data_IF_556022600091
#
_entry.id   IF_556022600091
#
_cell.length_a   1.000
_cell.length_b   1.000
_cell.length_c   1.000
_cell.angle_alpha   90.00
_cell.angle_beta   90.00
_cell.angle_gamma   90.00
#
_symmetry.space_group_name_H-M   'P 1'
#
loop_
_entity.id
_entity.type
_entity.pdbx_description
1 polymer ?
#
# COMPACT_ATOMS: atom_id res chain seq x y z
N UNK A 1 -20.88 33.76 -3.09
CA UNK A 1 -20.61 33.60 -1.23
C UNK A 1 -19.37 32.47 -1.36
N UNK A 2 -18.17 33.47 -1.38
CA UNK A 2 -17.08 32.28 -1.16
C UNK A 2 -16.70 31.33 0.23
N UNK A 3 -15.89 30.55 0.61
CA UNK A 3 -15.81 29.99 2.20
C UNK A 3 -15.04 30.78 2.66
N UNK A 4 -15.06 31.02 4.17
CA UNK A 4 -14.08 31.67 4.67
C UNK A 4 -12.70 31.62 4.72
N UNK A 5 -11.23 32.02 4.30
CA UNK A 5 -10.36 31.93 4.61
C UNK A 5 -9.82 31.05 5.77
N UNK A 6 -9.31 30.17 6.26
CA UNK A 6 -8.95 29.39 7.25
C UNK A 6 -7.28 30.15 7.65
N UNK A 7 -7.67 30.25 8.99
CA UNK A 7 -6.38 31.09 9.31
C UNK A 7 -5.35 29.73 10.48
N UNK A 8 -3.91 29.39 10.11
CA UNK A 8 -3.54 28.70 11.01
C UNK A 8 -3.40 29.18 12.36
N UNK A 9 -3.61 28.08 13.46
CA UNK A 9 -3.67 28.23 14.44
C UNK A 9 -2.54 27.35 15.09
N UNK A 10 -2.61 26.69 16.38
CA UNK A 10 -1.41 25.26 16.99
C UNK A 10 -1.00 24.61 15.89
N UNK A 11 -1.86 24.14 14.99
CA UNK A 11 -1.43 23.22 14.33
C UNK A 11 -1.51 23.48 12.88
N UNK A 12 -0.76 22.44 12.07
CA UNK A 12 -0.21 23.02 10.41
C UNK A 12 -1.35 22.87 9.54
N UNK A 13 -1.85 23.89 8.58
CA UNK A 13 -2.19 24.37 7.89
C UNK A 13 -1.71 24.09 6.33
N UNK A 14 -1.90 23.29 5.80
CA UNK A 14 -1.30 23.14 4.00
C UNK A 14 -2.62 23.44 3.14
N UNK A 15 -1.93 24.56 2.57
CA UNK A 15 -3.11 24.75 1.15
C UNK A 15 -2.28 24.22 -0.09
N UNK A 16 -3.13 24.02 -1.22
CA UNK A 16 -2.62 22.75 -1.88
C UNK A 16 -3.49 23.72 -2.85
N UNK A 17 -4.00 23.48 -4.04
CA UNK A 17 -4.25 23.96 -5.42
C UNK A 17 -4.61 22.72 -5.95
N UNK A 18 -4.04 21.54 -6.03
CA UNK A 18 -4.64 20.20 -6.50
C UNK A 18 -4.59 18.99 -5.79
N UNK A 19 -6.01 18.09 -6.18
CA UNK A 19 -5.58 16.80 -5.85
C UNK A 19 -4.24 15.84 -5.56
N UNK A 20 -3.79 16.03 -6.73
CA UNK A 20 -2.17 15.46 -6.80
C UNK A 20 -1.54 16.15 -5.80
N UNK A 21 -1.29 17.33 -5.55
CA UNK A 21 -0.16 18.34 -4.60
C UNK A 21 -0.48 17.62 -3.56
N UNK A 22 -2.17 17.32 -2.74
CA UNK A 22 -2.68 17.36 -1.60
C UNK A 22 -1.83 15.69 -1.26
N UNK A 23 -2.06 14.73 -2.67
CA UNK A 23 -1.33 13.40 -2.34
C UNK A 23 -0.22 13.75 -1.96
N UNK A 24 0.68 14.04 -2.71
CA UNK A 24 2.12 14.25 -2.18
C UNK A 24 2.39 15.09 -1.35
N UNK A 25 2.07 15.70 -0.71
CA UNK A 25 2.05 16.23 0.11
C UNK A 25 2.18 15.55 1.90
N UNK A 26 0.66 15.03 1.75
CA UNK A 26 0.28 13.82 2.76
C UNK A 26 1.15 12.79 2.83
N UNK A 27 1.42 12.16 1.38
CA UNK A 27 2.64 10.99 1.54
C UNK A 27 3.87 11.38 2.50
N UNK A 28 4.30 12.64 1.37
CA UNK A 28 5.70 13.32 2.40
C UNK A 28 5.77 13.29 3.95
N UNK A 29 4.72 13.87 4.58
CA UNK A 29 4.33 14.23 5.84
C UNK A 29 4.25 12.36 6.16
N UNK A 30 3.74 11.12 5.95
CA UNK A 30 4.02 10.20 6.08
C UNK A 30 5.48 9.79 6.51
N UNK A 31 6.21 9.76 5.71
CA UNK A 31 7.38 9.21 5.06
C UNK A 31 8.39 10.03 6.09
N UNK A 32 8.17 11.52 6.04
CA UNK A 32 9.01 12.21 6.84
C UNK A 32 9.15 11.74 8.65
N UNK A 33 7.74 11.25 9.14
CA UNK A 33 7.34 10.73 10.03
C UNK A 33 7.71 9.04 10.56
N UNK A 34 8.07 8.53 8.98
CA UNK A 34 8.91 7.24 9.05
C UNK A 34 7.50 6.19 9.66
N UNK A 35 6.35 6.76 9.13
CA UNK A 35 4.99 6.06 9.50
C UNK A 35 4.63 5.26 8.22
N UNK A 36 5.53 5.63 6.82
CA UNK A 36 5.26 4.82 5.65
C UNK A 36 5.42 3.39 6.09
N UNK A 37 4.67 2.41 5.49
CA UNK A 37 4.53 0.93 5.07
C UNK A 37 6.50 0.38 4.47
N UNK A 38 6.89 -0.58 5.16
CA UNK A 38 7.64 -1.23 4.52
C UNK A 38 7.96 -2.12 3.54
N UNK A 39 6.32 -2.20 2.73
CA UNK A 39 5.96 -2.43 1.54
C UNK A 39 6.06 -1.84 0.39
N UNK A 40 6.07 -2.34 -0.71
CA UNK A 40 5.87 -1.23 -1.96
C UNK A 40 4.79 -1.92 -2.46
N UNK A 41 3.84 -1.81 -3.28
CA UNK A 41 2.46 -2.21 -3.91
C UNK A 41 2.38 -1.81 -5.01
N UNK A 42 2.70 -2.62 -6.21
CA UNK A 42 2.31 -1.85 -8.09
C UNK A 42 1.46 -2.05 -8.14
N UNK A 43 0.13 -2.23 -8.69
CA UNK A 43 -0.80 -2.42 -9.03
C UNK A 43 -1.00 -2.05 -10.75
N UNK A 44 -1.09 -3.26 -11.86
CA UNK A 44 -1.51 -3.35 -12.87
C UNK A 44 -2.93 -4.10 -13.23
N UNK A 45 -3.72 -3.11 -13.53
CA UNK A 45 -5.34 -3.43 -14.45
C UNK A 45 -5.29 -2.98 -15.78
N UNK A 46 -6.63 -3.20 -16.07
CA UNK A 46 -6.93 -2.58 -17.46
C UNK A 46 -7.96 -1.35 -17.27
N UNK A 47 -7.57 -0.59 -16.15
CA UNK A 47 -8.05 0.63 -16.37
C UNK A 47 -7.15 1.58 -15.60
N UNK A 48 -7.64 3.11 -15.70
CA UNK A 48 -6.36 3.51 -15.24
C UNK A 48 -6.89 4.14 -13.82
N UNK A 49 -7.47 3.05 -13.06
CA UNK A 49 -7.53 3.65 -11.98
C UNK A 49 -7.05 2.54 -10.99
N UNK A 50 -6.49 2.38 -9.85
CA UNK A 50 -6.37 1.49 -8.71
C UNK A 50 -7.61 0.72 -8.60
N UNK A 51 -7.84 -0.75 -8.57
CA UNK A 51 -8.96 -1.27 -7.77
C UNK A 51 -8.62 -1.95 -6.59
N UNK A 52 -7.04 -2.12 -6.14
CA UNK A 52 -7.09 -3.07 -5.17
C UNK A 52 -6.60 -2.15 -3.49
N UNK A 53 -7.71 -2.28 -2.39
CA UNK A 53 -6.87 -1.60 -1.25
C UNK A 53 -5.96 -3.04 -0.39
N UNK A 54 -5.07 -1.97 0.35
CA UNK A 54 -4.87 -2.98 1.25
C UNK A 54 -4.15 -2.28 2.79
N UNK A 55 -4.03 -3.19 3.54
CA UNK A 55 -3.64 -2.76 4.71
C UNK A 55 -2.28 -3.95 5.07
N UNK A 56 -0.98 -3.14 5.82
CA UNK A 56 0.29 -4.26 6.14
C UNK A 56 0.20 -3.85 7.79
N UNK A 57 0.64 -4.87 8.51
CA UNK A 57 0.87 -5.02 9.85
C UNK A 57 2.31 -5.66 10.28
N UNK A 58 2.71 -5.56 11.49
CA UNK A 58 3.74 -6.89 12.01
C UNK A 58 2.86 -7.73 12.43
N UNK A 59 3.83 -8.78 12.33
CA UNK A 59 2.86 -9.85 13.67
C UNK A 59 3.75 -9.59 14.72
N UNK A 60 3.44 -10.86 15.38
CA UNK A 60 4.76 -10.92 16.95
C UNK A 60 5.97 -11.38 16.75
N UNK A 61 6.19 -11.56 15.49
CA UNK A 61 7.56 -12.24 15.19
C UNK A 61 8.53 -11.08 14.09
N UNK A 62 7.72 -9.69 14.18
CA UNK A 62 7.44 -8.95 13.27
C UNK A 62 7.82 -8.71 11.98
N UNK A 63 7.49 -9.47 11.24
CA UNK A 63 7.15 -9.81 10.10
C UNK A 63 5.87 -8.66 9.54
N UNK A 64 6.15 -8.75 8.03
CA UNK A 64 5.55 -7.74 7.69
C UNK A 64 3.67 -8.87 7.31
N UNK A 65 2.84 -8.29 7.60
CA UNK A 65 1.68 -9.29 7.08
C UNK A 65 0.74 -7.98 6.58
N UNK A 66 0.48 -8.45 5.27
CA UNK A 66 -0.23 -8.38 4.65
C UNK A 66 -1.91 -8.68 3.80
N UNK A 67 -3.32 -7.83 3.95
CA UNK A 67 -4.04 -7.35 2.83
C UNK A 67 -4.64 -7.21 2.23
N UNK A 68 -4.80 -7.83 1.41
CA UNK A 68 -4.97 -6.85 -0.19
C UNK A 68 -6.48 -7.49 -0.34
N UNK A 69 -7.33 -6.47 -0.92
CA UNK A 69 -8.69 -6.80 -1.43
C UNK A 69 -9.02 -6.24 -3.15
N UNK A 70 -8.66 -6.98 -4.15
CA UNK A 70 -9.37 -6.32 -5.59
C UNK A 70 -10.82 -6.11 -5.31
N UNK A 71 -11.23 -4.59 -5.13
CA UNK A 71 -12.48 -3.94 -5.03
C UNK A 71 -12.72 -3.91 -6.39
N UNK A 72 -11.64 -3.62 -7.40
CA UNK A 72 -12.26 -3.42 -9.13
C UNK A 72 -13.13 -4.59 -9.61
N UNK A 73 -13.17 -3.82 -10.81
CA UNK A 73 -14.20 -4.83 -11.44
C UNK A 73 -13.38 -5.33 -12.73
N UNK A 74 -12.45 -5.70 -13.08
CA UNK A 74 -11.04 -6.40 -13.64
C UNK A 74 -10.39 -7.14 -12.96
N UNK A 75 -9.16 -7.96 -13.53
CA UNK A 75 -8.12 -8.40 -12.57
C UNK A 75 -7.29 -7.57 -12.53
N UNK A 76 -6.65 -7.36 -11.17
CA UNK A 76 -5.35 -6.63 -10.77
C UNK A 76 -3.98 -7.74 -10.49
N UNK A 77 -2.61 -7.42 -11.51
CA UNK A 77 -1.83 -7.99 -11.24
C UNK A 77 -0.77 -7.13 -10.69
N UNK A 78 -0.45 -7.62 -9.11
CA UNK A 78 0.63 -6.94 -8.20
C UNK A 78 1.69 -7.61 -8.24
N UNK A 79 2.75 -6.40 -7.96
CA UNK A 79 3.76 -6.44 -7.61
C UNK A 79 4.47 -6.12 -6.51
N UNK A 80 4.77 -7.20 -5.53
CA UNK A 80 4.94 -6.61 -4.16
C UNK A 80 6.49 -7.16 -3.64
N UNK A 81 6.70 -5.54 -3.05
CA UNK A 81 8.30 -5.63 -3.14
C UNK A 81 8.66 -4.58 -1.13
N UNK A 82 9.66 -5.48 -0.57
CA UNK A 82 10.14 -4.58 0.25
C UNK A 82 11.03 -3.21 0.34
N UNK A 83 10.79 -2.41 1.06
CA UNK A 83 11.61 -0.96 0.87
C UNK A 83 12.90 -1.39 1.14
N UNK A 84 13.83 -0.54 0.70
CA UNK A 84 15.23 -0.65 1.12
C UNK A 84 15.83 -1.77 1.04
N UNK A 85 15.93 -3.31 0.16
CA UNK A 85 15.94 -4.31 0.49
C UNK A 85 16.31 -4.31 -1.43
N UNK A 86 17.16 -5.05 -2.11
CA UNK A 86 17.99 -5.68 -3.15
C UNK A 86 17.12 -7.19 -3.37
N UNK A 87 16.48 -7.97 -2.43
CA UNK A 87 16.69 -9.34 -1.89
C UNK A 87 15.08 -8.95 -2.51
N UNK A 88 14.56 -10.93 -2.94
CA UNK A 88 13.42 -10.98 -3.26
C UNK A 88 12.36 -11.00 -2.27
N UNK A 89 11.19 -10.47 -2.35
CA UNK A 89 10.13 -10.91 -1.40
C UNK A 89 9.77 -12.29 -1.19
N UNK A 90 9.50 -13.05 -0.16
CA UNK A 90 9.04 -14.00 -0.54
C UNK A 90 7.62 -13.66 0.17
N UNK A 91 6.74 -14.46 -0.29
CA UNK A 91 5.36 -14.22 0.18
C UNK A 91 4.47 -15.56 0.57
N UNK A 92 3.82 -15.63 1.60
CA UNK A 92 3.13 -16.91 2.00
C UNK A 92 1.84 -16.74 2.44
N UNK A 93 0.94 -17.26 1.47
CA UNK A 93 -0.36 -17.32 1.44
C UNK A 93 -1.13 -17.86 2.90
N UNK A 94 -1.43 -17.34 4.07
CA UNK A 94 -1.53 -17.69 5.23
C UNK A 94 -3.02 -18.22 4.98
N UNK A 95 -4.10 -17.84 4.00
CA UNK A 95 -5.16 -18.65 4.21
C UNK A 95 -4.83 -20.26 3.51
N UNK A 96 -4.09 -20.19 2.25
CA UNK A 96 -3.85 -21.61 1.96
C UNK A 96 -2.61 -22.61 2.49
N UNK A 97 -1.78 -21.56 3.34
CA UNK A 97 -0.50 -21.98 3.80
C UNK A 97 0.58 -22.09 2.92
N UNK A 98 0.19 -21.83 1.83
CA UNK A 98 1.62 -22.20 0.67
C UNK A 98 2.23 -20.73 0.30
N UNK A 99 3.58 -21.01 -0.01
CA UNK A 99 4.68 -19.87 -0.76
C UNK A 99 4.09 -19.72 -2.12
N UNK A 100 3.65 -18.20 -2.72
CA UNK A 100 3.41 -17.85 -3.52
C UNK A 100 4.09 -17.06 -4.15
N UNK A 101 4.16 -16.71 -5.60
CA UNK A 101 4.62 -15.48 -6.30
C UNK A 101 4.51 -14.03 -5.35
N UNK A 102 5.02 -13.22 -5.39
CA UNK A 102 5.65 -12.11 -5.75
C UNK A 102 4.57 -11.24 -6.24
N UNK A 103 4.18 -11.62 -7.54
CA UNK A 103 3.50 -11.31 -8.46
C UNK A 103 2.17 -11.80 -8.98
N UNK A 104 1.31 -12.07 -7.94
CA UNK A 104 -0.04 -12.44 -7.39
C UNK A 104 -1.07 -12.13 -8.36
N UNK A 105 -1.82 -12.33 -9.00
CA UNK A 105 -3.17 -12.08 -9.94
C UNK A 105 -4.41 -11.78 -9.21
N UNK A 106 -5.07 -10.88 -8.90
CA UNK A 106 -6.27 -11.29 -7.99
C UNK A 106 -7.37 -10.82 -9.11
N UNK A 107 -8.75 -11.82 -9.08
CA UNK A 107 -9.74 -11.60 -9.39
C UNK A 107 -10.51 -10.32 -8.87
N UNK A 108 -11.37 -10.02 -9.24
CA UNK A 108 -13.03 -9.06 -8.60
C UNK A 108 -13.16 -9.73 -8.07
N UNK A 109 -12.94 -9.03 -6.55
CA UNK A 109 -13.43 -9.39 -4.48
C UNK A 109 -12.80 -9.95 -4.12
N UNK A 110 -11.74 -10.94 -4.69
CA UNK A 110 -10.97 -11.75 -4.45
C UNK A 110 -9.63 -11.05 -2.96
N UNK A 111 -9.37 -12.25 -1.72
CA UNK A 111 -8.84 -11.79 -1.18
C UNK A 111 -7.61 -12.06 -0.82
N UNK A 112 -6.19 -11.59 -0.65
CA UNK A 112 -5.13 -12.03 -0.66
C UNK A 112 -4.65 -11.69 0.56
N UNK A 113 -4.39 -12.61 1.58
CA UNK A 113 -3.61 -12.34 2.96
C UNK A 113 -2.42 -13.19 3.31
N UNK A 114 -1.15 -12.56 3.17
CA UNK A 114 0.02 -12.91 3.17
C UNK A 114 0.96 -12.26 4.47
N UNK A 115 2.18 -12.86 4.76
CA UNK A 115 2.87 -13.13 5.07
C UNK A 115 4.37 -12.42 4.23
N UNK A 116 5.42 -11.32 4.08
CA UNK A 116 5.85 -10.64 3.26
C UNK A 116 7.35 -10.78 4.18
N UNK A 117 8.22 -11.63 3.80
CA UNK A 117 9.23 -12.22 4.40
C UNK A 117 11.12 -12.01 3.55
N UNK A 118 12.02 -11.15 3.65
CA UNK A 118 13.01 -11.11 3.15
C UNK A 118 13.54 -12.51 2.86
N UNK A 119 14.41 -13.05 1.68
CA UNK A 119 14.96 -14.47 1.42
C UNK A 119 16.18 -14.72 2.67
N UNK A 120 16.59 -13.82 3.30
CA UNK A 120 17.75 -14.32 4.14
C UNK A 120 18.08 -14.31 5.28
N UNK A 121 16.85 -14.51 6.14
CA UNK A 121 16.68 -14.68 7.37
C UNK A 121 15.48 -16.08 7.88
#
# INVERSE_FOLDING_TARGET
>A
MGLPNLAQSKSSLIIVDSIEEMRLKALAIIEQKNNAPEIIILEKNDTDIKGCTWKCVKNEKGNNVLSIINLGKTNATLKIQLKNTKNKAVCFDLLNGIEISAQPTLKPYEVLFIEVKNTNK
#
